data_IF_646650727213
#
_entry.id   IF_646650727213
#
_cell.length_a   1.000
_cell.length_b   1.000
_cell.length_c   1.000
_cell.angle_alpha   90.00
_cell.angle_beta   90.00
_cell.angle_gamma   90.00
#
_symmetry.space_group_name_H-M   'P 1'
#
loop_
_entity.id
_entity.type
_entity.pdbx_description
1 polymer ?
#
# COMPACT_ATOMS: atom_id res chain seq x y z
N UNK A 1 -23.25 -47.55 0.26
CA UNK A 1 -22.05 -46.71 0.02
C UNK A 1 -22.29 -45.21 0.25
N UNK A 2 -22.94 -44.87 -1.08
CA UNK A 2 -23.64 -43.77 -1.34
C UNK A 2 -23.98 -42.34 -0.47
N UNK A 3 -24.23 -43.06 0.74
CA UNK A 3 -24.67 -42.28 2.12
C UNK A 3 -23.71 -41.92 3.21
N UNK A 4 -22.28 -42.35 3.02
CA UNK A 4 -21.48 -42.12 3.76
C UNK A 4 -20.63 -41.00 3.33
N UNK A 5 -20.43 -39.70 4.48
CA UNK A 5 -19.79 -38.67 4.59
C UNK A 5 -18.48 -38.37 4.14
N UNK A 6 -17.63 -39.47 3.61
CA UNK A 6 -16.35 -39.54 3.00
C UNK A 6 -16.29 -39.75 1.66
N UNK A 7 -17.71 -40.78 1.11
CA UNK A 7 -17.85 -41.25 0.03
C UNK A 7 -18.39 -39.64 -0.78
N UNK A 8 -19.40 -39.11 0.11
CA UNK A 8 -19.57 -37.78 -0.76
C UNK A 8 -18.98 -36.49 -0.55
N UNK A 9 -18.14 -36.66 -0.03
CA UNK A 9 -16.32 -35.50 0.11
C UNK A 9 -15.74 -35.96 -1.07
N UNK A 10 -15.33 -36.80 -0.94
CA UNK A 10 -14.63 -37.90 -2.30
C UNK A 10 -14.78 -37.64 -3.60
N UNK A 11 -16.38 -37.17 -3.69
CA UNK A 11 -17.10 -37.30 -5.00
C UNK A 11 -16.89 -35.92 -5.04
N UNK A 12 -17.32 -35.15 -4.45
CA UNK A 12 -17.34 -33.59 -4.02
C UNK A 12 -16.06 -33.39 -4.35
N UNK A 13 -14.90 -33.66 -3.86
CA UNK A 13 -13.47 -33.55 -4.23
C UNK A 13 -13.56 -33.78 -5.44
N UNK A 14 -13.40 -34.86 -6.73
CA UNK A 14 -13.34 -34.80 -7.42
C UNK A 14 -13.76 -34.46 -8.58
N UNK A 15 -14.84 -33.56 -8.71
CA UNK A 15 -16.14 -33.12 -9.04
C UNK A 15 -15.64 -31.45 -8.79
N UNK A 16 -15.16 -30.97 -8.01
CA UNK A 16 -14.05 -29.59 -7.67
C UNK A 16 -13.27 -29.86 -8.76
N UNK A 17 -12.33 -31.02 -8.45
CA UNK A 17 -10.72 -31.11 -9.60
C UNK A 17 -10.78 -31.00 -11.22
N UNK A 18 -12.27 -31.57 -11.12
CA UNK A 18 -12.80 -31.83 -12.80
C UNK A 18 -13.51 -30.38 -13.32
N UNK A 19 -14.04 -29.93 -12.25
CA UNK A 19 -14.37 -28.54 -12.97
C UNK A 19 -13.28 -27.06 -12.63
N UNK A 20 -12.25 -27.81 -11.98
CA UNK A 20 -11.01 -26.74 -11.84
C UNK A 20 -10.00 -26.79 -13.16
N UNK A 21 -10.12 -28.34 -14.00
CA UNK A 21 -9.69 -28.94 -14.94
C UNK A 21 -10.35 -28.17 -16.28
N UNK A 22 -11.21 -28.46 -16.21
CA UNK A 22 -12.36 -27.55 -17.07
C UNK A 22 -12.32 -26.41 -17.46
N UNK A 23 -12.48 -25.71 -16.37
CA UNK A 23 -12.12 -24.24 -16.21
C UNK A 23 -10.64 -23.66 -16.71
N UNK A 24 -9.29 -24.42 -16.38
CA UNK A 24 -8.12 -24.50 -17.34
C UNK A 24 -8.43 -24.61 -18.63
N UNK A 25 -8.93 -25.57 -19.10
CA UNK A 25 -9.13 -25.47 -20.51
C UNK A 25 -9.36 -24.44 -21.26
N UNK A 26 -10.65 -23.76 -20.51
CA UNK A 26 -11.21 -22.43 -21.36
C UNK A 26 -11.02 -21.75 -20.60
N UNK A 27 -9.67 -21.06 -20.20
CA UNK A 27 -9.42 -20.52 -19.50
C UNK A 27 -8.96 -18.93 -20.12
N UNK A 28 -8.99 -19.05 -21.63
CA UNK A 28 -8.81 -18.30 -23.18
C UNK A 28 -9.97 -17.39 -23.78
N UNK A 29 -11.03 -17.98 -22.86
CA UNK A 29 -12.39 -17.27 -23.43
C UNK A 29 -12.57 -16.30 -22.46
N UNK A 30 -11.83 -16.10 -21.16
CA UNK A 30 -12.17 -15.17 -20.04
C UNK A 30 -10.87 -14.48 -20.30
N UNK A 31 -10.25 -14.71 -20.66
CA UNK A 31 -8.87 -13.85 -20.76
C UNK A 31 -9.07 -12.15 -21.81
N UNK A 32 -10.11 -12.08 -22.11
CA UNK A 32 -10.38 -10.34 -22.76
C UNK A 32 -11.33 -10.09 -21.34
N UNK A 33 -12.17 -10.55 -20.59
CA UNK A 33 -12.58 -10.08 -19.96
C UNK A 33 -11.76 -10.09 -18.56
N UNK A 34 -10.74 -11.32 -18.30
CA UNK A 34 -9.68 -10.59 -17.50
C UNK A 34 -9.24 -9.37 -17.89
N UNK A 35 -8.88 -8.99 -18.88
CA UNK A 35 -7.86 -8.23 -19.07
C UNK A 35 -8.89 -6.68 -19.13
N UNK A 36 -9.72 -6.77 -19.31
CA UNK A 36 -10.46 -5.41 -19.45
C UNK A 36 -10.86 -5.44 -17.55
N UNK A 37 -10.95 -6.05 -16.95
CA UNK A 37 -11.20 -6.55 -15.36
C UNK A 37 -9.43 -5.53 -15.02
N UNK A 38 -8.61 -5.87 -15.73
CA UNK A 38 -6.97 -5.35 -15.23
C UNK A 38 -6.64 -4.20 -15.44
N UNK A 39 -7.10 -3.80 -16.70
CA UNK A 39 -7.06 -2.24 -16.99
C UNK A 39 -7.95 -1.67 -16.26
N UNK A 40 -8.84 -1.84 -15.93
CA UNK A 40 -9.37 -0.53 -15.16
C UNK A 40 -9.47 -1.18 -13.46
N UNK A 41 -9.33 -1.85 -13.50
CA UNK A 41 -8.81 -2.42 -11.42
C UNK A 41 -7.71 -1.29 -11.19
N UNK A 42 -6.64 -1.12 -11.77
CA UNK A 42 -5.37 -0.08 -11.23
C UNK A 42 -6.12 1.70 -11.28
N UNK A 43 -6.57 2.21 -12.07
CA UNK A 43 -7.44 3.51 -12.15
C UNK A 43 -8.43 3.54 -10.82
N UNK A 44 -9.14 2.60 -10.74
CA UNK A 44 -10.06 2.01 -9.70
C UNK A 44 -9.78 2.37 -8.20
N UNK A 45 -8.97 1.89 -7.86
CA UNK A 45 -8.10 1.19 -6.80
C UNK A 45 -7.35 2.54 -6.03
N UNK A 46 -6.43 3.42 -7.25
CA UNK A 46 -6.04 4.74 -6.97
C UNK A 46 -7.07 5.47 -6.92
N UNK A 47 -8.24 5.65 -7.41
CA UNK A 47 -9.41 6.68 -7.69
C UNK A 47 -10.17 6.34 -6.20
N UNK A 48 -10.11 5.24 -5.44
CA UNK A 48 -11.37 4.76 -4.31
C UNK A 48 -9.75 5.09 -3.25
N UNK A 49 -8.77 4.93 -3.27
CA UNK A 49 -7.90 5.32 -2.42
C UNK A 49 -8.13 6.99 -2.13
N UNK A 50 -7.56 7.76 -3.15
CA UNK A 50 -7.87 9.12 -3.14
C UNK A 50 -9.10 9.40 -2.70
N UNK A 51 -10.30 8.87 -3.25
CA UNK A 51 -12.03 9.04 -2.68
C UNK A 51 -11.96 9.31 -1.44
N UNK A 52 -11.04 8.03 -0.75
CA UNK A 52 -11.22 8.28 1.04
C UNK A 52 -10.40 9.37 1.69
N UNK A 53 -9.50 9.52 0.95
CA UNK A 53 -8.98 10.91 1.95
C UNK A 53 -9.09 12.23 1.29
N UNK A 54 -9.97 12.11 -0.18
CA UNK A 54 -10.61 13.32 -0.23
C UNK A 54 -11.64 13.90 0.88
N UNK A 55 -12.49 12.91 0.72
CA UNK A 55 -13.53 12.79 1.23
C UNK A 55 -14.10 13.99 2.31
N UNK A 56 -13.11 13.72 3.59
CA UNK A 56 -13.06 14.66 5.00
C UNK A 56 -12.96 15.91 4.23
N UNK A 57 -12.21 16.18 2.81
CA UNK A 57 -12.20 17.75 2.36
C UNK A 57 -13.30 18.38 1.85
N UNK A 58 -14.59 16.94 1.47
CA UNK A 58 -15.62 17.37 0.50
C UNK A 58 -16.55 17.76 1.66
N UNK A 59 -16.87 16.83 2.86
CA UNK A 59 -17.88 17.14 3.62
C UNK A 59 -17.42 18.70 4.50
N UNK A 60 -16.08 18.70 4.64
CA UNK A 60 -15.95 20.17 5.43
C UNK A 60 -16.23 21.46 4.38
N UNK A 61 -16.06 21.17 3.22
CA UNK A 61 -16.65 22.63 2.30
C UNK A 61 -18.08 22.98 2.18
N UNK A 62 -18.61 21.16 2.38
CA UNK A 62 -20.18 21.24 2.01
C UNK A 62 -20.46 21.45 3.59
N UNK A 63 -20.05 21.36 4.38
CA UNK A 63 -20.61 22.31 5.47
C UNK A 63 -20.05 23.76 5.71
N UNK A 64 -19.36 23.98 5.23
CA UNK A 64 -19.24 25.68 5.04
C UNK A 64 -20.05 26.00 4.04
N UNK A 65 -20.80 25.17 2.88
CA UNK A 65 -21.91 26.15 2.46
C UNK A 65 -21.87 25.61 0.92
N UNK A 66 -20.28 25.09 0.68
CA UNK A 66 -19.92 24.62 -1.17
C UNK A 66 -21.08 23.87 -1.53
N UNK A 67 -22.04 24.33 -2.59
CA UNK A 67 -23.07 23.07 -3.43
C UNK A 67 -21.34 22.15 -3.57
N UNK A 68 -22.58 20.49 -3.91
CA UNK A 68 -21.24 19.31 -4.16
C UNK A 68 -20.83 19.60 -5.40
N UNK A 69 -21.06 20.18 -6.66
CA UNK A 69 -20.31 20.64 -7.27
C UNK A 69 -19.15 21.19 -7.34
N UNK A 70 -19.31 22.50 -6.50
CA UNK A 70 -18.12 23.22 -6.33
C UNK A 70 -17.15 22.61 -5.06
N UNK A 71 -17.33 21.94 -4.41
CA UNK A 71 -16.44 21.19 -3.56
C UNK A 71 -15.91 20.28 -3.98
N UNK A 72 -16.49 19.27 -5.23
CA UNK A 72 -15.37 18.29 -6.36
C UNK A 72 -14.52 19.02 -7.05
N UNK A 73 -14.84 20.48 -7.50
CA UNK A 73 -14.11 21.29 -8.63
C UNK A 73 -12.99 21.94 -7.83
N UNK A 74 -13.39 22.09 -6.70
CA UNK A 74 -12.57 22.84 -5.21
C UNK A 74 -11.33 21.50 -5.15
N UNK A 75 -11.28 20.41 -5.26
CA UNK A 75 -10.84 19.21 -4.45
C UNK A 75 -9.89 19.05 -5.65
N UNK A 76 -10.49 18.95 -7.50
CA UNK A 76 -10.00 18.45 -7.81
C UNK A 76 -8.34 19.83 -8.22
N UNK A 77 -9.08 21.04 -8.42
CA UNK A 77 -8.43 21.91 -8.64
C UNK A 77 -7.18 21.84 -7.38
N UNK A 78 -7.55 21.59 -6.34
CA UNK A 78 -6.19 21.67 -5.47
C UNK A 78 -5.32 20.43 -5.67
N UNK A 79 -5.76 19.32 -6.26
CA UNK A 79 -5.34 17.74 -6.64
C UNK A 79 -4.44 17.93 -7.50
N UNK A 80 -4.69 18.75 -8.31
CA UNK A 80 -3.89 19.03 -9.70
C UNK A 80 -2.87 19.79 -9.44
N UNK A 81 -3.37 21.11 -7.89
CA UNK A 81 -2.16 22.06 -8.03
C UNK A 81 -1.09 21.25 -6.92
N UNK A 82 -1.54 20.55 -6.41
CA UNK A 82 -0.91 19.82 -5.45
C UNK A 82 -0.02 18.94 -6.26
N UNK A 83 -0.47 18.36 -7.36
CA UNK A 83 0.41 17.60 -8.53
C UNK A 83 1.54 18.36 -8.96
N UNK A 84 1.26 19.70 -9.46
CA UNK A 84 1.70 20.46 -10.02
C UNK A 84 3.54 21.26 -8.99
N UNK A 85 2.65 21.79 -8.01
CA UNK A 85 3.85 21.88 -7.01
C UNK A 85 4.94 21.25 -7.28
N UNK A 86 4.05 19.29 -6.89
CA UNK A 86 5.12 18.48 -6.70
C UNK A 86 6.37 18.20 -7.97
N UNK A 87 5.51 18.45 -9.04
CA UNK A 87 6.28 18.16 -10.34
C UNK A 87 7.33 19.68 -10.09
N UNK A 88 6.67 20.53 -10.38
CA UNK A 88 7.80 21.66 -10.32
C UNK A 88 8.29 22.13 -9.36
N UNK A 89 8.45 21.99 -7.86
CA UNK A 89 9.61 22.18 -6.92
C UNK A 89 10.56 20.59 -6.46
N UNK A 90 9.62 19.68 -6.47
CA UNK A 90 10.15 18.35 -6.09
C UNK A 90 10.94 17.61 -7.03
N UNK A 91 10.50 17.81 -8.45
CA UNK A 91 10.96 16.23 -9.25
C UNK A 91 12.39 17.20 -9.50
N UNK A 92 13.05 18.46 -9.60
CA UNK A 92 14.09 19.55 -9.81
C UNK A 92 15.21 18.88 -8.88
N UNK A 93 14.27 18.79 -7.49
CA UNK A 93 15.50 18.28 -6.11
C UNK A 93 15.74 16.74 -6.38
N UNK A 94 14.57 16.07 -7.07
CA UNK A 94 14.89 14.68 -7.25
C UNK A 94 16.07 14.30 -7.90
N UNK A 95 15.68 14.46 -9.41
CA UNK A 95 16.66 14.85 -10.90
C UNK A 95 18.18 15.18 -10.27
N UNK A 96 17.90 16.23 -9.57
CA UNK A 96 19.31 17.05 -9.41
C UNK A 96 19.97 15.95 -8.21
N UNK A 97 19.47 15.86 -6.99
CA UNK A 97 19.79 14.43 -6.04
C UNK A 97 20.05 13.27 -6.34
N UNK A 98 19.76 13.01 -8.01
CA UNK A 98 19.34 11.54 -8.12
C UNK A 98 20.90 11.37 -8.98
N UNK A 99 21.17 12.58 -9.48
CA UNK A 99 22.78 12.70 -10.54
C UNK A 99 23.69 13.25 -10.13
N UNK A 100 23.71 13.92 -8.68
CA UNK A 100 24.56 13.91 -7.82
C UNK A 100 25.15 12.78 -7.04
N UNK A 101 24.22 11.85 -6.91
CA UNK A 101 24.69 10.01 -6.32
C UNK A 101 25.12 9.63 -7.62
N UNK A 102 24.83 9.55 -8.78
CA UNK A 102 24.93 8.79 -9.88
C UNK A 102 26.58 9.92 -9.85
N UNK A 103 26.79 11.17 -9.95
CA UNK A 103 28.30 11.31 -10.29
C UNK A 103 29.11 11.48 -9.06
N UNK A 104 28.60 10.77 -7.91
CA UNK A 104 29.54 9.91 -6.99
C UNK A 104 29.25 8.88 -7.05
N UNK A 105 28.74 7.67 -7.15
CA UNK A 105 28.85 6.64 -7.05
C UNK A 105 29.99 5.76 -7.20
N UNK A 106 30.98 5.97 -8.12
CA UNK A 106 32.52 5.93 -8.13
C UNK A 106 33.17 5.98 -6.84
N UNK A 107 32.88 7.34 -6.15
CA UNK A 107 33.83 7.36 -5.19
C UNK A 107 33.09 6.76 -4.32
N UNK A 108 31.73 6.55 -4.21
CA UNK A 108 30.64 5.79 -2.66
C UNK A 108 31.46 4.32 -2.84
N UNK A 109 31.73 3.31 -4.37
CA UNK A 109 32.21 2.42 -3.92
C UNK A 109 33.61 2.25 -4.05
N UNK A 110 34.43 2.98 -4.25
CA UNK A 110 35.86 3.16 -3.36
C UNK A 110 36.22 2.90 -2.36
N UNK A 111 35.25 4.31 -1.51
CA UNK A 111 34.83 4.06 -0.13
C UNK A 111 34.63 2.98 0.91
N UNK A 112 33.37 2.49 0.07
CA UNK A 112 32.96 1.71 0.68
C UNK A 112 33.77 0.29 0.59
N UNK A 113 34.59 0.08 -0.35
CA UNK A 113 35.62 -0.89 -0.80
C UNK A 113 36.32 -0.70 0.30
N UNK A 114 37.19 0.70 0.99
CA UNK A 114 38.23 1.22 2.00
C UNK A 114 37.57 0.68 2.95
N UNK A 115 36.32 1.16 2.78
CA UNK A 115 35.46 0.82 5.34
C UNK A 115 35.67 -1.07 5.25
N UNK A 116 35.17 -1.31 3.91
CA UNK A 116 35.34 -2.68 4.09
C UNK A 116 36.62 -3.62 4.18
N UNK A 117 37.79 -2.92 3.51
CA UNK A 117 38.75 -3.53 3.64
C UNK A 117 39.46 -2.98 4.99
N UNK A 118 39.32 -1.81 5.47
CA UNK A 118 39.19 -1.62 7.21
C UNK A 118 39.05 -2.77 8.21
N UNK A 119 37.71 -2.72 7.84
CA UNK A 119 36.69 -3.57 8.85
C UNK A 119 37.21 -5.15 8.33
N UNK A 120 37.63 -5.35 7.53
CA UNK A 120 38.14 -7.12 6.83
C UNK A 120 39.40 -7.41 7.77
N UNK A 121 40.80 -5.75 7.34
CA UNK A 121 41.82 -5.89 8.08
C UNK A 121 41.77 -6.25 9.75
N UNK A 122 40.79 -5.51 10.43
CA UNK A 122 40.21 -5.28 11.87
C UNK A 122 40.05 -6.62 12.21
N UNK A 123 39.87 -7.79 11.39
CA UNK A 123 39.01 -8.71 11.34
C UNK A 123 39.38 -10.07 10.94
N UNK A 124 40.76 -10.90 11.89
CA UNK A 124 41.65 -11.30 11.69
C UNK A 124 40.82 -12.77 10.86
N UNK A 125 39.88 -12.85 11.32
CA UNK A 125 39.23 -14.44 11.48
C UNK A 125 37.70 -14.63 10.52
N UNK A 126 37.26 -13.66 9.83
CA UNK A 126 36.01 -14.45 9.04
C UNK A 126 36.44 -14.97 7.91
N UNK A 127 35.65 -16.34 7.71
CA UNK A 127 35.46 -16.72 6.45
C UNK A 127 35.13 -16.11 5.29
N UNK A 128 36.38 -16.74 4.07
CA UNK A 128 36.38 -15.93 2.82
C UNK A 128 34.47 -15.60 2.34
N UNK A 129 34.00 -16.60 2.83
CA UNK A 129 32.57 -16.81 2.21
C UNK A 129 31.67 -15.43 2.67
N UNK A 130 32.01 -15.01 4.04
CA UNK A 130 31.27 -13.63 4.50
C UNK A 130 32.13 -12.82 3.49
N UNK A 131 33.36 -12.68 3.43
CA UNK A 131 33.95 -11.53 2.50
C UNK A 131 33.58 -11.18 1.16
N UNK A 132 33.21 -12.28 0.69
CA UNK A 132 32.86 -12.30 -1.18
C UNK A 132 31.47 -11.91 -1.02
N UNK A 133 30.27 -12.55 0.18
CA UNK A 133 29.15 -11.85 0.20
C UNK A 133 28.94 -10.18 0.49
N UNK A 134 29.87 -10.05 1.40
CA UNK A 134 29.74 -8.36 1.38
C UNK A 134 30.29 -7.28 0.26
N UNK A 135 31.43 -8.02 -0.20
CA UNK A 135 31.81 -7.49 -1.71
C UNK A 135 30.86 -7.34 -2.73
N UNK A 136 30.05 -8.78 -3.03
CA UNK A 136 29.35 -8.90 -4.10
C UNK A 136 27.70 -8.50 -3.34
N UNK A 137 27.51 -8.02 -2.13
CA UNK A 137 26.48 -6.82 -1.95
C UNK A 137 26.45 -5.62 -2.15
N UNK A 138 28.04 -5.29 -2.00
CA UNK A 138 28.26 -3.46 -2.74
C UNK A 138 28.56 -3.82 -3.86
N UNK A 139 29.18 -4.43 -4.53
CA UNK A 139 28.61 -4.62 -6.25
C UNK A 139 27.35 -4.55 -6.45
N UNK A 140 26.54 -5.40 -6.15
CA UNK A 140 25.01 -5.32 -6.48
C UNK A 140 24.30 -4.15 -6.22
N UNK A 141 25.10 -3.25 -5.32
CA UNK A 141 24.14 -2.18 -5.20
C UNK A 141 24.50 -1.13 -5.78
N UNK A 142 25.78 -1.14 -6.35
CA UNK A 142 25.97 -0.25 -7.35
C UNK A 142 25.54 -0.22 -8.59
N UNK A 143 25.49 -1.48 -9.07
CA UNK A 143 24.71 -1.90 -10.38
C UNK A 143 22.91 -1.77 -10.30
N UNK A 144 22.79 -2.07 -8.74
CA UNK A 144 21.65 -1.56 -8.75
C UNK A 144 20.87 -0.42 -9.35
N UNK A 145 21.84 0.90 -8.74
CA UNK A 145 21.58 2.17 -8.68
C UNK A 145 21.87 2.49 -10.04
N UNK A 146 22.38 2.23 -11.21
CA UNK A 146 23.31 1.85 -12.39
C UNK A 146 22.11 1.37 -13.35
N UNK A 147 20.96 0.47 -12.81
CA UNK A 147 20.25 -0.55 -13.70
C UNK A 147 19.09 0.47 -13.27
N UNK A 148 18.65 0.72 -12.30
CA UNK A 148 17.35 2.15 -12.01
C UNK A 148 17.44 3.17 -12.78
N UNK A 149 18.65 3.32 -13.44
CA UNK A 149 18.83 5.02 -14.14
C UNK A 149 19.13 4.64 -15.44
N UNK A 150 19.48 3.48 -15.86
CA UNK A 150 19.18 3.17 -17.64
C UNK A 150 18.10 2.73 -17.82
N UNK A 151 17.67 2.25 -16.88
CA UNK A 151 15.84 1.70 -16.89
C UNK A 151 15.06 2.82 -16.79
N UNK A 152 15.37 4.15 -16.31
CA UNK A 152 14.55 5.12 -16.22
C UNK A 152 14.16 5.97 -17.39
N UNK A 153 15.15 5.78 -18.57
CA UNK A 153 14.57 6.05 -19.75
C UNK A 153 13.51 5.58 -20.35
N UNK A 154 13.37 3.78 -20.16
CA UNK A 154 12.79 3.24 -20.28
C UNK A 154 10.91 3.35 -19.82
N UNK A 155 11.04 4.00 -19.04
CA UNK A 155 9.85 4.69 -17.78
C UNK A 155 9.02 6.04 -19.06
N UNK A 156 10.00 6.33 -19.36
CA UNK A 156 9.63 7.81 -20.51
C UNK A 156 8.51 7.05 -21.28
N UNK A 157 8.79 5.77 -22.03
CA UNK A 157 8.79 5.49 -23.39
C UNK A 157 6.95 4.49 -22.76
N UNK A 158 6.67 4.50 -21.23
CA UNK A 158 5.59 4.08 -20.78
C UNK A 158 4.48 4.76 -20.71
N UNK A 159 4.83 6.16 -21.30
CA UNK A 159 3.77 7.62 -20.51
C UNK A 159 2.53 7.04 -21.69
N UNK A 160 2.09 6.41 -22.36
CA UNK A 160 1.06 5.84 -22.89
C UNK A 160 -0.10 5.48 -21.94
N UNK A 161 0.47 4.37 -21.70
CA UNK A 161 -0.10 3.65 -19.79
C UNK A 161 -0.65 5.16 -18.55
N UNK A 162 0.47 5.51 -18.73
CA UNK A 162 0.36 6.77 -18.10
C UNK A 162 -0.51 7.66 -18.43
N UNK A 163 -0.75 8.20 -19.88
CA UNK A 163 -1.51 9.27 -19.86
C UNK A 163 -3.15 8.80 -19.71
N UNK A 164 -3.24 7.40 -19.34
CA UNK A 164 -4.49 6.84 -19.57
C UNK A 164 -5.00 6.70 -18.02
N UNK A 165 -4.22 6.54 -17.09
CA UNK A 165 -4.07 6.43 -15.91
C UNK A 165 -4.30 7.52 -15.35
N UNK A 166 -3.72 8.83 -15.85
CA UNK A 166 -4.07 10.38 -15.85
C UNK A 166 -5.23 10.71 -16.08
N UNK A 167 -6.27 10.32 -16.98
CA UNK A 167 -6.97 10.66 -17.21
C UNK A 167 -8.29 9.77 -16.63
N UNK A 168 -8.18 8.83 -16.20
CA UNK A 168 -8.68 7.93 -15.96
C UNK A 168 -8.92 7.87 -14.23
N UNK A 169 -8.34 8.32 -13.50
CA UNK A 169 -7.87 8.45 -12.09
C UNK A 169 -8.87 9.55 -11.90
N UNK A 170 -9.13 10.90 -12.31
CA UNK A 170 -9.75 11.96 -12.07
C UNK A 170 -11.06 11.58 -12.62
N UNK A 171 -11.28 11.41 -13.19
CA UNK A 171 -12.57 11.15 -14.04
C UNK A 171 -13.44 9.66 -12.91
N UNK A 172 -12.43 8.81 -12.81
CA UNK A 172 -13.18 7.77 -11.67
C UNK A 172 -13.81 8.47 -10.32
N UNK A 173 -12.96 9.17 -10.02
CA UNK A 173 -12.79 10.00 -8.36
C UNK A 173 -14.04 11.14 -8.90
N UNK A 174 -13.98 11.68 -9.44
CA UNK A 174 -14.98 13.07 -9.85
C UNK A 174 -16.70 12.27 -9.46
N UNK A 175 -16.98 11.22 -10.01
CA UNK A 175 -17.91 10.08 -10.49
C UNK A 175 -18.13 9.53 -8.46
N UNK A 176 -16.89 9.02 -8.08
CA UNK A 176 -17.26 8.75 -6.74
C UNK A 176 -17.61 9.69 -5.75
N UNK A 177 -16.75 10.80 -5.77
CA UNK A 177 -17.05 12.10 -4.76
C UNK A 177 -18.30 12.71 -5.21
N UNK A 178 -19.13 12.52 -6.12
CA UNK A 178 -20.45 12.79 -6.79
C UNK A 178 -21.32 11.86 -6.29
N UNK A 179 -21.38 10.55 -6.03
CA UNK A 179 -21.92 9.35 -6.51
C UNK A 179 -22.32 8.56 -5.05
N UNK A 180 -21.50 8.94 -4.52
CA UNK A 180 -20.90 7.38 -3.12
C UNK A 180 -22.47 7.33 -2.76
N UNK A 181 -22.79 8.24 -1.89
CA UNK A 181 -24.42 8.27 -1.06
C UNK A 181 -25.12 7.78 -2.18
N UNK A 182 -25.62 7.33 -3.24
CA UNK A 182 -26.28 6.61 -4.50
C UNK A 182 -25.65 5.29 -4.08
N UNK A 183 -24.87 5.16 -4.05
CA UNK A 183 -23.96 3.31 -4.30
C UNK A 183 -25.11 2.09 -3.67
N UNK A 184 -24.83 2.15 -2.11
CA UNK A 184 -25.34 1.58 -1.20
C UNK A 184 -27.09 1.34 -1.68
N UNK A 185 -27.95 2.62 -1.59
CA UNK A 185 -29.06 2.48 -2.23
C UNK A 185 -29.41 1.59 -3.36
N UNK A 186 -28.40 2.07 -4.12
CA UNK A 186 -28.69 1.29 -5.78
C UNK A 186 -28.64 0.03 -5.75
N UNK A 187 -27.67 -0.40 -4.99
CA UNK A 187 -27.18 -2.07 -5.08
C UNK A 187 -28.33 -2.66 -4.05
N UNK A 188 -28.97 -1.91 -2.93
CA UNK A 188 -29.87 -2.52 -2.22
C UNK A 188 -31.16 -2.67 -3.15
N UNK A 189 -31.46 -2.20 -4.11
CA UNK A 189 -32.47 -2.43 -4.38
C UNK A 189 -32.93 -3.67 -5.74
N UNK A 190 -31.73 -4.49 -5.87
CA UNK A 190 -31.90 -5.87 -6.31
C UNK A 190 -32.14 -6.61 -5.24
N UNK A 191 -32.15 -6.52 -4.10
CA UNK A 191 -32.50 -7.31 -3.31
C UNK A 191 -34.02 -7.08 -2.41
N UNK A 192 -34.61 -7.92 -1.87
CA UNK A 192 -35.68 -7.49 -1.17
C UNK A 192 -35.57 -8.50 0.34
N UNK A 193 -36.67 -7.93 0.94
CA UNK A 193 -36.43 -8.53 2.69
C UNK A 193 -35.12 -8.86 3.47
N UNK A 194 -34.59 -10.25 4.12
CA UNK A 194 -33.37 -10.11 5.13
C UNK A 194 -32.05 -9.95 4.13
N UNK A 195 -32.03 -10.39 2.50
CA UNK A 195 -31.13 -10.19 1.93
C UNK A 195 -30.85 -8.59 1.71
N UNK A 196 -31.78 -7.96 1.57
CA UNK A 196 -31.64 -6.31 1.38
C UNK A 196 -30.97 -5.99 2.92
N UNK A 197 -31.26 -6.30 3.66
CA UNK A 197 -30.58 -5.48 4.96
C UNK A 197 -29.33 -6.39 5.25
N UNK A 198 -28.90 -7.64 4.93
CA UNK A 198 -27.69 -8.43 4.86
C UNK A 198 -26.66 -7.50 4.09
N UNK A 199 -26.73 -7.00 2.53
CA UNK A 199 -25.98 -6.47 1.63
C UNK A 199 -25.96 -4.85 2.08
N UNK A 200 -26.81 -4.23 2.82
CA UNK A 200 -26.65 -3.37 3.23
C UNK A 200 -25.61 -3.21 4.73
N UNK A 201 -26.23 -3.84 5.27
CA UNK A 201 -25.06 -3.73 6.29
C UNK A 201 -23.89 -3.97 6.23
N UNK A 202 -23.40 -5.11 5.01
CA UNK A 202 -21.93 -5.63 4.73
C UNK A 202 -21.73 -4.57 3.40
N UNK A 203 -22.35 -3.80 3.15
CA UNK A 203 -21.48 -2.55 2.26
C UNK A 203 -21.32 -1.26 2.97
N UNK A 204 -22.13 -1.28 4.24
CA UNK A 204 -21.71 -0.05 5.23
C UNK A 204 -20.59 -0.59 6.01
N UNK A 205 -20.33 -1.89 6.48
CA UNK A 205 -19.03 -2.18 7.47
C UNK A 205 -18.04 -2.02 6.14
N UNK A 206 -17.97 -2.10 4.88
CA UNK A 206 -16.81 -2.31 3.95
C UNK A 206 -16.55 -0.81 3.73
N UNK A 207 -17.04 0.09 3.69
CA UNK A 207 -17.13 1.31 3.53
C UNK A 207 -16.30 2.06 4.82
N UNK A 208 -17.24 1.86 5.91
CA UNK A 208 -16.19 1.64 6.98
C UNK A 208 -15.05 1.41 7.29
N UNK A 209 -14.95 0.13 6.85
CA UNK A 209 -13.32 -0.39 6.71
C UNK A 209 -12.40 0.26 6.17
N UNK A 210 -12.60 0.30 5.00
CA UNK A 210 -11.68 1.12 3.63
C UNK A 210 -11.38 2.57 4.34
N UNK A 211 -12.34 3.17 4.45
CA UNK A 211 -12.25 4.52 4.81
C UNK A 211 -11.41 4.98 6.40
N UNK A 212 -12.12 3.78 6.88
CA UNK A 212 -10.91 3.81 8.63
C UNK A 212 -9.72 3.72 8.08
N UNK A 213 -9.16 2.67 7.39
CA UNK A 213 -8.22 2.25 7.13
C UNK A 213 -7.26 3.15 6.58
N UNK A 214 -7.66 3.72 5.28
CA UNK A 214 -6.75 4.64 4.21
C UNK A 214 -6.53 6.07 4.91
N UNK A 215 -7.48 6.79 5.09
CA UNK A 215 -7.79 7.91 6.78
C UNK A 215 -6.72 7.88 7.68
N UNK A 216 -6.73 6.57 8.39
CA UNK A 216 -5.48 6.11 9.38
C UNK A 216 -4.40 6.21 8.92
N UNK A 217 -4.36 5.36 7.66
CA UNK A 217 -2.77 5.01 7.28
C UNK A 217 -1.91 6.40 6.32
N UNK A 218 -3.01 7.33 6.05
CA UNK A 218 -2.61 8.62 5.54
C UNK A 218 -2.03 9.75 6.75
N UNK A 219 -2.99 9.35 7.76
CA UNK A 219 -2.80 10.58 8.93
C UNK A 219 -1.35 9.97 9.24
N UNK A 220 -1.19 8.39 9.74
CA UNK A 220 -0.26 7.84 10.72
C UNK A 220 1.54 8.23 9.68
N UNK A 221 1.02 8.24 8.29
CA UNK A 221 1.85 8.60 7.32
C UNK A 221 2.58 10.29 7.78
N UNK A 222 1.25 10.81 7.26
CA UNK A 222 1.76 12.62 7.29
C UNK A 222 2.42 12.29 8.67
N UNK A 223 2.01 11.93 10.06
CA UNK A 223 2.52 12.39 11.31
C UNK A 223 3.83 11.28 11.32
N UNK A 224 4.38 10.67 11.12
CA UNK A 224 6.12 9.81 10.72
C UNK A 224 7.16 10.72 10.04
N UNK A 225 6.01 10.95 8.72
CA UNK A 225 7.04 12.67 7.91
C UNK A 225 7.12 13.56 8.67
N UNK A 226 6.28 14.20 9.64
CA UNK A 226 6.90 15.42 10.39
C UNK A 226 7.91 14.52 11.47
N UNK A 227 8.03 13.77 12.29
CA UNK A 227 8.20 13.29 13.44
C UNK A 227 10.02 13.09 12.52
N UNK A 228 10.08 12.53 11.34
CA UNK A 228 11.74 11.62 10.62
C UNK A 228 12.03 13.15 10.43
N UNK A 229 11.01 14.56 10.09
CA UNK A 229 11.62 15.85 9.32
C UNK A 229 12.32 16.52 10.40
N UNK A 230 11.78 16.54 11.38
CA UNK A 230 12.50 17.15 12.47
C UNK A 230 13.85 16.61 12.73
N UNK A 231 13.31 15.45 12.92
CA UNK A 231 14.87 14.36 13.64
C UNK A 231 15.92 14.50 12.69
N UNK A 232 15.58 14.58 11.50
CA UNK A 232 16.66 14.54 9.79
C UNK A 232 16.79 15.81 10.09
N UNK A 233 16.57 17.19 10.16
CA UNK A 233 17.03 18.41 10.63
C UNK A 233 17.47 18.31 11.98
N UNK A 234 17.51 18.19 12.19
CA UNK A 234 18.48 18.64 13.68
C UNK A 234 19.93 17.31 13.71
N UNK A 235 20.05 16.71 12.58
CA UNK A 235 21.60 16.30 12.01
C UNK A 235 21.86 17.00 11.08
N UNK A 236 21.15 17.84 10.54
CA UNK A 236 21.27 18.39 8.90
C UNK A 236 21.84 17.25 8.11
N UNK A 237 21.01 16.21 7.87
CA UNK A 237 20.87 14.97 6.94
C UNK A 237 20.54 15.53 5.55
N UNK A 238 21.35 15.37 4.33
CA UNK A 238 21.18 15.49 2.96
C UNK A 238 19.74 15.05 2.63
N UNK A 239 19.46 15.53 1.99
CA UNK A 239 17.94 15.14 0.90
C UNK A 239 16.66 14.80 1.96
N UNK A 240 16.66 15.32 2.90
CA UNK A 240 15.42 15.51 3.71
C UNK A 240 14.24 15.22 3.03
N UNK A 241 13.49 16.52 2.23
CA UNK A 241 12.55 16.78 2.42
C UNK A 241 12.16 15.00 1.01
N UNK A 242 13.20 14.58 0.24
CA UNK A 242 13.37 13.23 -0.54
C UNK A 242 13.01 11.87 0.40
N UNK A 243 13.89 12.19 1.45
CA UNK A 243 13.55 11.43 2.81
C UNK A 243 12.59 11.36 3.05
N UNK A 244 11.79 12.04 3.70
CA UNK A 244 10.41 12.49 4.09
C UNK A 244 9.02 11.74 3.37
N UNK A 245 8.99 12.35 2.29
CA UNK A 245 8.21 11.49 1.18
C UNK A 245 8.19 10.23 0.85
N UNK A 246 9.42 9.34 0.46
CA UNK A 246 9.80 8.80 0.72
C UNK A 246 9.30 7.35 1.80
N UNK A 247 9.65 8.07 3.09
CA UNK A 247 9.27 7.56 3.79
C UNK A 247 7.74 7.35 4.35
N UNK A 248 7.09 8.90 3.90
CA UNK A 248 5.12 8.91 3.76
C UNK A 248 4.65 7.65 2.86
N UNK A 249 5.42 7.60 1.36
CA UNK A 249 4.56 6.58 0.65
C UNK A 249 5.04 5.22 0.79
N UNK A 250 6.48 5.19 1.43
CA UNK A 250 6.63 3.51 1.78
C UNK A 250 6.06 3.27 3.13
N UNK A 251 5.53 4.46 4.28
CA UNK A 251 4.70 3.76 5.16
C UNK A 251 3.47 3.60 5.05
N UNK A 252 2.71 3.40 3.35
CA UNK A 252 1.30 3.22 3.23
C UNK A 252 1.39 1.74 3.60
N UNK A 253 2.25 1.12 3.24
CA UNK A 253 2.29 -0.82 3.46
C UNK A 253 2.77 -0.71 4.82
N UNK A 254 2.11 -1.05 6.09
CA UNK A 254 2.45 -1.30 7.54
C UNK A 254 3.45 -2.40 7.38
N UNK A 255 4.24 -1.58 8.69
CA UNK A 255 5.45 -2.93 8.74
C UNK A 255 6.68 -2.85 8.07
N UNK A 256 6.45 -3.04 6.36
CA UNK A 256 7.59 -2.89 5.35
C UNK A 256 8.33 -1.72 5.29
N UNK A 257 6.77 -0.38 5.33
CA UNK A 257 7.50 1.28 4.56
C UNK A 257 8.48 1.28 6.06
N UNK A 258 8.30 0.98 7.09
CA UNK A 258 9.13 1.20 8.14
C UNK A 258 10.90 0.57 7.69
N UNK A 259 10.70 -0.29 7.05
CA UNK A 259 12.17 -0.71 6.71
C UNK A 259 12.99 -0.28 5.18
N UNK A 260 11.34 0.13 4.42
CA UNK A 260 12.05 0.68 3.26
C UNK A 260 12.26 2.17 3.50
N UNK A 261 11.23 2.69 4.35
CA UNK A 261 12.06 3.64 4.61
C UNK A 261 13.38 4.38 5.39
N UNK A 262 13.71 3.66 6.03
CA UNK A 262 15.25 3.52 7.15
C UNK A 262 16.42 3.37 5.93
N UNK A 263 16.13 2.06 4.90
CA UNK A 263 17.56 2.16 4.10
C UNK A 263 17.81 3.44 3.38
N UNK A 264 17.07 4.09 2.39
CA UNK A 264 17.81 5.19 1.97
C UNK A 264 18.72 6.13 3.21
N UNK A 265 18.02 6.44 4.25
CA UNK A 265 18.64 7.45 5.01
C UNK A 265 19.58 6.57 5.38
N UNK A 266 19.77 5.48 5.89
CA UNK A 266 20.75 4.65 6.41
C UNK A 266 22.07 4.92 5.36
N UNK A 267 21.70 4.92 4.21
CA UNK A 267 22.70 4.85 3.13
C UNK A 267 22.86 6.50 3.59
N UNK A 268 22.81 7.27 3.24
CA UNK A 268 22.85 8.81 3.26
C UNK A 268 23.51 9.25 4.75
N UNK A 269 23.40 8.36 5.94
CA UNK A 269 23.72 8.58 6.83
C UNK A 269 25.50 8.30 6.89
N UNK A 270 25.69 6.59 6.62
CA UNK A 270 27.05 6.29 5.96
C UNK A 270 27.49 6.82 5.64
N UNK A 271 27.17 7.38 4.14
CA UNK A 271 27.87 8.16 3.30
C UNK A 271 28.43 9.60 4.08
N UNK A 272 27.68 9.83 4.87
CA UNK A 272 28.11 11.52 5.62
C UNK A 272 29.13 11.19 6.39
N UNK A 273 28.75 9.92 7.56
CA UNK A 273 30.07 9.80 8.76
C UNK A 273 29.07 8.83 10.00
N UNK A 274 30.40 8.01 9.75
CA UNK A 274 29.96 6.66 10.80
C UNK A 274 28.88 7.64 12.15
N UNK A 275 28.90 8.76 12.78
CA UNK A 275 28.09 9.46 13.65
C UNK A 275 26.99 9.85 13.00
N UNK A 276 26.81 10.17 12.06
CA UNK A 276 25.34 10.49 11.02
C UNK A 276 24.45 9.30 11.14
N UNK A 277 25.35 8.10 10.63
CA UNK A 277 24.55 7.40 10.84
C UNK A 277 23.91 6.57 12.29
N UNK A 278 24.56 6.82 13.45
CA UNK A 278 24.33 6.22 14.57
C UNK A 278 22.91 7.28 14.78
N UNK A 279 23.52 8.87 14.66
CA UNK A 279 21.54 8.89 14.50
C UNK A 279 21.12 9.14 13.90
N UNK A 280 21.05 8.77 12.59
CA UNK A 280 19.86 8.56 11.80
C UNK A 280 19.09 6.98 12.37
N UNK A 281 19.91 5.71 12.56
CA UNK A 281 19.34 4.70 13.86
C UNK A 281 18.48 5.15 14.51
N UNK A 282 19.10 5.68 14.92
CA UNK A 282 18.54 6.79 16.84
C UNK A 282 17.22 6.59 16.21
N UNK A 283 17.06 8.23 15.52
CA UNK A 283 15.70 8.50 15.06
C UNK A 283 14.99 8.17 14.36
N UNK A 284 15.18 7.19 13.29
CA UNK A 284 14.40 6.19 12.82
C UNK A 284 13.75 5.33 13.79
N UNK A 285 14.64 4.71 14.72
CA UNK A 285 13.93 3.77 15.58
C UNK A 285 13.13 4.67 16.34
N UNK A 286 13.02 5.71 16.76
CA UNK A 286 12.29 6.14 18.02
C UNK A 286 11.03 6.62 17.32
N UNK A 287 11.04 7.37 15.75
CA UNK A 287 10.12 7.36 15.18
C UNK A 287 8.85 6.54 15.14
N UNK A 288 9.73 4.82 14.82
CA UNK A 288 9.00 4.06 14.16
C UNK A 288 8.08 3.22 15.87
N UNK A 289 9.29 3.54 16.99
CA UNK A 289 8.30 3.07 18.20
C UNK A 289 7.19 4.16 18.18
N UNK A 290 7.59 4.82 18.24
CA UNK A 290 6.19 6.40 18.56
C UNK A 290 5.33 5.93 17.68
N UNK A 291 5.73 5.47 16.32
CA UNK A 291 4.64 5.26 15.34
C UNK A 291 3.69 3.91 15.20
N UNK A 292 4.34 2.77 15.80
CA UNK A 292 3.79 1.12 16.28
C UNK A 292 2.95 1.53 17.85
N UNK A 293 3.40 2.41 18.83
CA UNK A 293 3.59 2.08 19.86
C UNK A 293 2.37 3.16 20.40
N UNK A 294 1.57 4.29 20.06
CA UNK A 294 1.42 5.46 20.48
C UNK A 294 0.65 6.00 19.45
N UNK A 295 1.17 6.38 17.71
CA UNK A 295 0.28 7.01 17.03
C UNK A 295 -0.32 5.85 15.82
N UNK A 296 -0.44 4.91 15.63
CA UNK A 296 -1.01 3.78 14.84
C UNK A 296 -2.36 3.35 16.32
N UNK A 297 -2.22 2.98 17.50
CA UNK A 297 -3.09 2.59 18.18
C UNK A 297 -4.06 4.12 18.24
N UNK A 298 -3.69 5.08 18.46
CA UNK A 298 -4.43 6.30 18.64
C UNK A 298 -5.20 6.49 17.47
N UNK A 299 -4.92 6.85 16.21
CA UNK A 299 -5.17 7.18 15.06
C UNK A 299 -6.06 5.57 14.59
N UNK A 300 -5.79 4.38 14.50
CA UNK A 300 -6.53 3.87 13.64
C UNK A 300 -7.55 3.40 14.75
N UNK A 301 -7.52 2.98 15.98
CA UNK A 301 -8.38 2.40 17.31
C UNK A 301 -8.20 0.98 17.14
N UNK A 302 -9.74 0.61 16.95
CA UNK A 302 -9.98 -0.72 17.41
C UNK A 302 -10.49 -1.03 15.76
N UNK A 303 -10.59 -0.29 15.06
CA UNK A 303 -11.03 -0.38 13.59
C UNK A 303 -10.06 -1.67 12.73
N UNK A 304 -8.60 -1.85 13.07
CA UNK A 304 -7.79 -2.79 12.51
C UNK A 304 -7.29 -3.67 13.67
N UNK A 305 -8.02 -5.02 14.10
CA UNK A 305 -7.51 -5.89 15.03
C UNK A 305 -7.27 -6.94 13.72
N UNK A 306 -5.91 -6.54 13.18
CA UNK A 306 -5.35 -7.60 12.47
C UNK A 306 -4.09 -7.99 13.26
N UNK A 307 -3.84 -9.40 13.38
CA UNK A 307 -2.43 -9.80 14.02
C UNK A 307 -1.11 -9.72 13.26
N UNK A 308 -0.30 -9.12 13.77
CA UNK A 308 1.14 -9.34 12.94
C UNK A 308 1.33 -9.60 12.03
N UNK A 309 1.79 -10.87 12.54
CA UNK A 309 2.04 -12.12 11.29
C UNK A 309 1.20 -11.95 10.30
N UNK A 310 -0.06 -11.82 10.56
CA UNK A 310 -1.15 -11.67 9.28
C UNK A 310 -1.14 -11.03 8.05
N UNK A 311 -0.01 -9.87 8.43
CA UNK A 311 -0.10 -8.74 7.67
C UNK A 311 0.88 -8.94 7.06
N UNK A 312 2.18 -9.72 7.39
CA UNK A 312 3.09 -9.84 7.26
C UNK A 312 2.94 -11.20 6.28
N UNK A 313 2.36 -11.82 5.93
CA UNK A 313 1.73 -13.42 5.48
C UNK A 313 1.27 -12.72 4.58
N UNK A 314 -0.31 -11.87 4.14
CA UNK A 314 -0.46 -11.65 3.44
C UNK A 314 0.60 -10.82 2.76
N UNK A 315 1.23 -9.61 2.66
CA UNK A 315 1.87 -8.88 2.18
C UNK A 315 2.82 -9.84 1.12
N UNK A 316 3.66 -10.90 2.09
CA UNK A 316 4.48 -11.83 1.22
C UNK A 316 3.96 -12.40 0.10
N UNK A 317 2.52 -13.05 0.40
CA UNK A 317 1.47 -13.69 -0.92
C UNK A 317 1.37 -12.61 -1.72
N UNK A 318 0.67 -11.62 -1.24
CA UNK A 318 0.93 -10.20 -2.00
C UNK A 318 1.61 -10.01 -3.30
N UNK A 319 3.12 -10.07 -2.14
CA UNK A 319 4.20 -9.90 -3.61
C UNK A 319 4.68 -10.92 -4.54
N UNK A 320 4.48 -12.13 -4.40
CA UNK A 320 4.60 -13.05 -5.29
C UNK A 320 3.47 -13.10 -6.13
N UNK A 321 1.91 -12.70 -6.11
CA UNK A 321 1.03 -13.06 -6.61
C UNK A 321 0.78 -11.59 -7.73
N UNK A 322 1.62 -10.54 -7.30
CA UNK A 322 1.00 -9.26 -8.25
C UNK A 322 2.01 -8.54 -8.30
N UNK A 323 3.04 -8.74 -7.00
CA UNK A 323 4.21 -7.45 -7.26
C UNK A 323 4.14 -6.72 -6.13
N UNK A 324 4.54 -5.18 -6.67
CA UNK A 324 4.26 -4.06 -6.04
C UNK A 324 2.80 -3.47 -5.60
N UNK A 325 2.55 -3.60 -7.00
CA UNK A 325 1.39 -3.29 -6.66
C UNK A 325 -0.21 -3.78 -5.93
N UNK A 326 -0.10 -5.38 -5.95
CA UNK A 326 -0.84 -6.15 -4.57
C UNK A 326 -0.03 -5.88 -3.33
N UNK A 327 1.20 -5.71 -3.56
CA UNK A 327 1.39 -5.42 -1.75
C UNK A 327 0.96 -4.03 -1.44
N UNK A 328 0.78 -3.10 -2.35
CA UNK A 328 -0.16 -1.60 -2.16
C UNK A 328 -1.22 -1.98 -0.84
N UNK A 329 -1.90 -2.54 -1.90
CA UNK A 329 -3.47 -3.22 -1.37
C UNK A 329 -3.66 -4.28 -0.70
N UNK A 330 -2.79 -5.29 -0.18
CA UNK A 330 -2.92 -6.49 0.19
C UNK A 330 -3.47 -6.34 1.83
N UNK A 331 -3.01 -5.16 2.60
CA UNK A 331 -3.93 -5.37 3.99
C UNK A 331 -4.81 -4.79 3.80
N UNK A 332 -5.89 -3.45 2.86
CA UNK A 332 -7.19 -3.39 2.47
C UNK A 332 -7.99 -4.53 1.93
N UNK A 333 -7.17 -5.01 1.20
CA UNK A 333 -7.99 -6.44 0.77
C UNK A 333 -8.01 -7.67 1.80
N UNK A 334 -7.38 -7.42 2.44
CA UNK A 334 -7.16 -8.51 4.00
C UNK A 334 -8.47 -8.16 4.08
N UNK A 335 -8.60 -6.47 4.46
CA UNK A 335 -9.89 -6.17 5.91
C UNK A 335 -11.21 -6.29 5.16
N UNK A 336 -11.17 -6.34 3.48
CA UNK A 336 -12.08 -6.11 3.43
C UNK A 336 -12.82 -7.83 3.02
N UNK A 337 -11.79 -8.84 2.82
CA UNK A 337 -12.14 -10.41 2.83
C UNK A 337 -12.80 -10.62 4.56
N UNK A 338 -11.70 -9.77 5.23
CA UNK A 338 -12.36 -10.44 7.19
C UNK A 338 -13.45 -9.37 6.92
N UNK A 339 -13.81 -8.91 6.47
CA UNK A 339 -15.11 -8.01 6.55
C UNK A 339 -16.15 -8.88 6.15
N UNK A 340 -15.92 -9.46 4.82
CA UNK A 340 -17.05 -10.40 4.00
C UNK A 340 -17.63 -11.32 5.04
N UNK A 341 -16.43 -12.23 5.36
CA UNK A 341 -16.41 -13.16 5.77
C UNK A 341 -16.87 -13.08 7.49
N UNK A 342 -16.80 -12.26 7.95
CA UNK A 342 -17.37 -11.76 9.44
C UNK A 342 -19.62 -11.51 9.19
N UNK A 343 -19.40 -10.88 8.05
CA UNK A 343 -20.92 -10.63 7.82
C UNK A 343 -21.43 -11.68 7.31
N UNK A 344 -21.05 -12.62 6.73
CA UNK A 344 -21.70 -13.66 6.27
C UNK A 344 -21.58 -14.19 7.50
N UNK A 345 -20.80 -15.13 8.55
CA UNK A 345 -20.88 -15.56 9.84
C UNK A 345 -21.87 -14.56 10.87
N UNK A 346 -22.32 -13.56 10.70
CA UNK A 346 -23.26 -12.76 11.30
C UNK A 346 -24.41 -13.14 10.85
N UNK A 347 -24.73 -12.87 9.48
CA UNK A 347 -26.06 -13.16 9.10
C UNK A 347 -26.32 -14.58 9.19
N UNK A 348 -25.55 -15.75 8.81
CA UNK A 348 -25.70 -17.12 9.65
C UNK A 348 -26.30 -17.31 10.60
N UNK A 349 -25.85 -16.98 11.74
CA UNK A 349 -25.99 -16.79 13.14
C UNK A 349 -27.46 -16.31 13.19
N UNK A 350 -28.04 -15.07 12.78
CA UNK A 350 -29.11 -14.38 12.86
C UNK A 350 -30.48 -15.12 12.23
N UNK A 351 -29.69 -16.42 11.17
CA UNK A 351 -30.56 -16.70 10.24
C UNK A 351 -31.42 -18.29 11.30
N UNK A 352 -30.26 -18.54 12.52
CA UNK A 352 -30.21 -20.10 13.36
C UNK A 352 -31.37 -19.28 14.55
N UNK A 353 -30.68 -17.92 15.07
CA UNK A 353 -31.69 -17.50 16.34
C UNK A 353 -33.26 -17.31 15.67
N UNK A 354 -33.49 -16.97 14.64
CA UNK A 354 -34.85 -16.41 14.12
C UNK A 354 -35.46 -17.91 14.15
N UNK A 355 -34.80 -19.28 13.19
CA UNK A 355 -35.15 -20.24 13.54
C UNK A 355 -35.76 -20.90 14.64
N UNK A 356 -34.69 -21.17 15.91
CA UNK A 356 -34.61 -21.03 17.19
C UNK A 356 -35.92 -20.80 18.02
N UNK A 357 -35.84 -19.32 17.62
CA UNK A 357 -37.26 -18.59 18.14
C UNK A 357 -38.92 -19.21 17.99
N UNK A 358 -38.66 -19.24 16.55
CA UNK A 358 -39.82 -19.80 15.80
C UNK A 358 -40.40 -21.11 15.87
N UNK A 359 -39.58 -21.88 16.94
CA UNK A 359 -39.90 -23.48 17.17
C UNK A 359 -39.96 -23.28 18.77
N UNK A 360 -40.03 -22.19 19.38
CA UNK A 360 -40.16 -22.18 20.50
C UNK A 360 -41.61 -21.43 21.34
N UNK A 361 -42.34 -20.74 20.39
CA UNK A 361 -43.97 -20.38 19.88
C UNK A 361 -44.90 -21.46 19.29
#
# INVERSE_FOLDING_TARGET
MLNKVWFRTGIALIMLFILIKLFMEVHEVFTPIATIIGSVFLPFLISGFLFYICLPFQNLLEKVGFPRWASITTIMLALFAIIGLIVAFVAPIIISNINNLISQTPALQKEAEQIIKFALAQMDKLPEDVTSRITNMVKSMGDGVTNILSNSLQYITSLISTIFLLIMVPFLLIYMLKDHEKFIPAVAKFFKGERKVFFVDLLTDLNFTLKSYIQGQVTVSVILGIFLYIGYSIIDLPYIPLLVLFAGVANLIPFLGSWLSFAPAAILGIIDSPTTFIWVCIITLIAHQLEGNIITPNVMGKSLSIHPLTIIVVILAAGDLGGFTLVLIAVPLYAVLKTVVSNIFKYRQRIIDKANSNVKD
#
